data_IF_342691021802
#
_entry.id   IF_342691021802
#
_cell.length_a   1.000
_cell.length_b   1.000
_cell.length_c   1.000
_cell.angle_alpha   90.00
_cell.angle_beta   90.00
_cell.angle_gamma   90.00
#
_symmetry.space_group_name_H-M   'P 1'
#
loop_
_entity.id
_entity.type
_entity.pdbx_description
1 polymer ?
#
# COMPACT_ATOMS: atom_id res chain seq x y z
N UNK A 1 -42.89 -12.32 30.38
CA UNK A 1 -42.53 -10.74 30.72
C UNK A 1 -42.92 -10.85 28.72
N UNK A 2 -43.42 -9.36 28.16
CA UNK A 2 -43.90 -9.69 26.94
C UNK A 2 -42.77 -7.88 27.00
N UNK A 3 -41.83 -8.56 26.12
CA UNK A 3 -40.52 -7.49 25.67
C UNK A 3 -41.10 -7.02 24.10
N UNK A 4 -41.90 -5.59 24.76
CA UNK A 4 -41.93 -5.09 23.44
C UNK A 4 -40.89 -4.30 23.07
N UNK A 5 -39.88 -4.66 22.12
CA UNK A 5 -38.86 -3.70 21.65
C UNK A 5 -39.71 -2.92 20.53
N UNK A 6 -39.09 -1.57 20.64
CA UNK A 6 -39.42 -0.13 20.29
C UNK A 6 -39.06 -0.61 18.72
N UNK A 7 -40.17 -0.45 18.03
CA UNK A 7 -39.40 -0.35 16.17
C UNK A 7 -38.37 0.31 15.99
N UNK A 8 -38.18 1.61 16.18
CA UNK A 8 -36.87 2.16 16.73
C UNK A 8 -35.54 1.88 16.81
N UNK A 9 -35.80 0.86 17.81
CA UNK A 9 -34.17 0.17 18.40
C UNK A 9 -34.07 -0.23 17.33
N UNK A 10 -34.83 -1.53 16.59
CA UNK A 10 -34.52 -2.19 15.40
C UNK A 10 -34.24 -1.62 14.01
N UNK A 11 -34.77 -0.52 13.79
CA UNK A 11 -34.22 0.30 12.49
C UNK A 11 -32.89 0.70 12.73
N UNK A 12 -32.57 1.34 14.29
CA UNK A 12 -31.30 1.50 14.49
C UNK A 12 -30.21 0.69 14.10
N UNK A 13 -30.12 -0.54 15.16
CA UNK A 13 -29.57 -1.61 14.99
C UNK A 13 -29.38 -2.39 13.15
N UNK A 14 -30.80 -2.09 12.50
CA UNK A 14 -30.03 -2.78 10.93
C UNK A 14 -29.87 -1.79 10.16
N UNK A 15 -29.83 -0.62 10.32
CA UNK A 15 -28.81 0.86 10.25
C UNK A 15 -27.27 0.27 10.28
N UNK A 16 -27.39 -0.02 11.74
CA UNK A 16 -25.83 -0.03 11.89
C UNK A 16 -24.69 -1.61 11.58
N UNK A 17 -26.11 -2.59 11.16
CA UNK A 17 -25.44 -3.65 10.49
C UNK A 17 -25.41 -3.83 8.92
N UNK A 18 -26.13 -2.65 8.59
CA UNK A 18 -25.80 -2.47 6.89
C UNK A 18 -24.64 -1.40 6.93
N UNK A 19 -25.06 -0.84 7.60
CA UNK A 19 -22.87 0.31 7.45
C UNK A 19 -22.20 -0.75 7.80
N UNK A 20 -22.33 -1.14 8.19
CA UNK A 20 -21.01 -2.51 8.67
C UNK A 20 -20.44 -2.96 7.42
N UNK A 21 -21.41 -3.90 6.70
CA UNK A 21 -21.12 -4.36 5.73
C UNK A 21 -20.93 -3.85 4.51
N UNK A 22 -20.54 -2.36 4.65
CA UNK A 22 -19.49 -1.63 3.87
C UNK A 22 -18.91 -1.16 3.70
N UNK A 23 -17.89 -1.46 5.41
CA UNK A 23 -16.87 -1.49 5.61
C UNK A 23 -16.07 -2.74 5.95
N UNK A 24 -16.19 -3.75 5.02
CA UNK A 24 -15.63 -4.97 4.81
C UNK A 24 -14.05 -3.99 4.05
N UNK A 25 -13.41 -3.67 4.84
CA UNK A 25 -11.64 -3.85 4.02
C UNK A 25 -11.59 -4.67 3.18
N UNK A 26 -11.53 -4.41 2.20
CA UNK A 26 -10.67 -5.42 1.06
C UNK A 26 -9.95 -5.76 1.63
N UNK A 27 -9.15 -7.28 2.27
CA UNK A 27 -8.32 -7.97 2.64
C UNK A 27 -8.12 -8.13 0.88
N UNK A 28 -6.85 -7.69 0.73
CA UNK A 28 -6.05 -7.22 -0.42
C UNK A 28 -6.05 -9.06 -0.34
N UNK A 29 -6.27 -9.44 -1.58
CA UNK A 29 -6.37 -11.35 -1.99
C UNK A 29 -4.87 -11.42 -1.31
N UNK A 30 -4.32 -12.05 -0.46
CA UNK A 30 -3.04 -12.80 -0.01
C UNK A 30 -2.09 -13.79 -1.61
N UNK A 31 -1.51 -12.60 -2.21
CA UNK A 31 -0.88 -12.97 -3.20
C UNK A 31 0.06 -13.83 -2.71
N UNK A 32 0.57 -15.41 -2.87
CA UNK A 32 1.09 -16.29 -2.19
C UNK A 32 2.74 -15.63 -2.43
N UNK A 33 3.27 -14.90 -3.81
CA UNK A 33 4.36 -15.00 -3.80
C UNK A 33 4.65 -12.96 -3.57
N UNK A 34 4.41 -13.13 -1.94
CA UNK A 34 5.26 -12.00 -1.11
C UNK A 34 6.98 -12.37 -1.11
N UNK A 35 7.37 -13.06 -2.32
CA UNK A 35 9.28 -13.08 -2.26
C UNK A 35 9.43 -12.17 -3.40
N UNK A 36 9.03 -11.36 -3.52
CA UNK A 36 9.16 -9.91 -3.85
C UNK A 36 9.12 -8.57 -2.82
N UNK A 37 10.29 -8.65 -1.83
CA UNK A 37 11.28 -7.45 -1.55
C UNK A 37 11.01 -6.13 -2.16
N UNK A 38 10.48 -6.32 -2.90
CA UNK A 38 10.45 -5.16 -3.64
C UNK A 38 9.71 -3.67 -2.71
N UNK A 39 11.08 -3.06 -2.23
CA UNK A 39 10.81 -2.27 -1.31
C UNK A 39 10.47 -1.13 -1.58
N UNK A 40 8.56 -1.11 -1.12
CA UNK A 40 7.79 -0.62 -1.43
C UNK A 40 8.11 0.72 -0.34
N UNK A 41 8.72 1.58 -1.18
CA UNK A 41 9.07 2.89 -1.02
C UNK A 41 8.40 3.74 -0.19
N UNK A 42 7.69 3.91 1.05
CA UNK A 42 6.88 5.03 1.47
C UNK A 42 6.63 6.38 0.55
N UNK A 43 7.68 6.91 0.70
CA UNK A 43 7.86 8.03 -0.37
C UNK A 43 7.27 7.91 -1.72
N UNK A 44 7.23 6.75 -2.28
CA UNK A 44 6.50 6.88 -3.91
C UNK A 44 5.46 6.73 -3.73
N UNK A 45 4.64 6.15 -2.75
CA UNK A 45 3.30 6.09 -2.28
C UNK A 45 2.33 8.09 -2.72
N UNK A 46 2.70 9.24 -2.72
CA UNK A 46 1.83 10.10 -3.32
C UNK A 46 1.93 9.92 -4.75
N UNK A 47 3.10 9.38 -5.49
CA UNK A 47 2.78 8.81 -7.34
C UNK A 47 1.52 8.18 -7.57
N UNK A 48 1.07 7.74 -6.86
CA UNK A 48 -0.44 7.13 -7.10
C UNK A 48 -1.37 7.98 -7.19
N UNK A 49 -1.08 8.76 -6.81
CA UNK A 49 -2.67 10.45 -6.39
C UNK A 49 -2.56 10.41 -8.06
N UNK A 50 -1.92 10.35 -8.78
CA UNK A 50 -1.57 11.24 -10.45
C UNK A 50 -3.11 10.06 -11.17
N UNK A 51 -3.64 8.82 -10.61
CA UNK A 51 -4.58 8.19 -10.65
C UNK A 51 -6.17 9.45 -11.16
N UNK A 52 -5.89 9.88 -9.99
CA UNK A 52 -7.03 10.71 -10.01
C UNK A 52 -6.95 12.05 -11.23
N UNK A 53 -6.02 12.25 -11.91
CA UNK A 53 -5.84 13.36 -12.84
C UNK A 53 -6.07 12.15 -14.25
N UNK A 54 -5.80 10.72 -14.19
CA UNK A 54 -6.33 10.06 -15.11
C UNK A 54 -4.90 8.80 -16.05
N UNK A 55 -3.75 9.53 -15.41
CA UNK A 55 -2.56 8.78 -15.45
C UNK A 55 -2.32 7.54 -14.50
N UNK A 56 -1.75 6.24 -15.02
CA UNK A 56 -1.94 4.66 -14.37
C UNK A 56 -0.39 5.43 -12.96
N UNK A 57 -0.67 5.89 -12.27
CA UNK A 57 0.37 6.14 -10.87
C UNK A 57 0.31 5.07 -10.31
N UNK A 58 0.22 3.65 -10.41
CA UNK A 58 0.45 2.40 -10.19
C UNK A 58 1.89 2.00 -11.27
N UNK A 59 2.23 2.35 -12.41
CA UNK A 59 2.83 1.86 -13.56
C UNK A 59 4.25 3.05 -13.18
N UNK A 60 3.88 4.27 -12.91
CA UNK A 60 4.59 5.59 -12.35
C UNK A 60 5.18 5.38 -11.02
N UNK A 61 4.82 4.71 -10.01
CA UNK A 61 5.07 4.27 -8.67
C UNK A 61 6.33 3.39 -8.78
N UNK A 62 5.85 2.14 -9.39
CA UNK A 62 6.31 0.99 -9.95
C UNK A 62 7.74 1.55 -10.49
N UNK A 63 7.50 1.91 -11.70
CA UNK A 63 9.18 2.86 -12.20
C UNK A 63 10.15 3.52 -11.47
N UNK A 64 9.03 4.21 -10.59
CA UNK A 64 10.36 5.15 -9.75
C UNK A 64 11.22 4.43 -8.54
N UNK A 65 10.42 3.65 -8.07
CA UNK A 65 10.79 2.55 -6.81
C UNK A 65 12.02 1.68 -8.07
N UNK A 66 12.20 1.14 -8.95
CA UNK A 66 13.08 0.20 -9.60
C UNK A 66 14.09 1.86 -9.93
N UNK A 67 14.20 3.00 -10.22
CA UNK A 67 15.18 3.17 -10.78
C UNK A 67 15.66 3.47 -9.37
N UNK A 68 14.78 4.11 -8.30
CA UNK A 68 15.58 4.31 -6.95
C UNK A 68 16.24 3.26 -6.84
N UNK A 69 15.77 1.79 -6.32
CA UNK A 69 16.23 0.43 -6.24
C UNK A 69 17.49 0.58 -6.98
N UNK A 70 18.10 0.69 -8.43
CA UNK A 70 19.07 0.43 -8.95
C UNK A 70 19.75 1.30 -8.10
N UNK A 71 19.49 2.77 -7.96
CA UNK A 71 20.49 3.99 -7.88
C UNK A 71 21.15 3.66 -6.50
N UNK A 72 19.88 3.23 -5.60
CA UNK A 72 20.76 2.62 -4.20
C UNK A 72 21.90 1.71 -4.19
N UNK A 73 21.46 0.80 -5.41
CA UNK A 73 22.08 -0.46 -5.51
C UNK A 73 23.91 0.31 -5.80
N UNK A 74 23.82 1.20 -7.08
CA UNK A 74 24.98 1.77 -7.51
C UNK A 74 25.45 2.35 -6.42
N UNK A 75 25.47 3.39 -5.86
CA UNK A 75 25.70 4.06 -4.58
C UNK A 75 26.40 3.33 -3.37
N UNK A 76 25.93 1.97 -3.23
CA UNK A 76 26.50 1.45 -2.31
C UNK A 76 27.72 0.07 -2.97
N UNK A 77 27.57 0.55 -4.29
CA UNK A 77 28.92 -0.33 -5.20
C UNK A 77 30.03 0.69 -5.18
N UNK A 78 30.03 2.19 -5.96
CA UNK A 78 30.15 3.34 -5.04
C UNK A 78 30.95 3.07 -3.97
N UNK A 79 30.39 3.18 -3.21
CA UNK A 79 30.88 3.44 -1.70
C UNK A 79 31.72 2.19 -1.13
N UNK A 80 31.56 0.92 -1.76
CA UNK A 80 32.32 -0.18 -1.29
C UNK A 80 34.09 -0.23 -2.19
N UNK A 81 33.75 0.36 -3.40
CA UNK A 81 34.95 0.92 -3.93
C UNK A 81 36.05 2.55 -3.81
N UNK A 82 34.87 3.01 -3.24
CA UNK A 82 35.50 4.12 -2.34
C UNK A 82 36.41 3.74 -0.92
N UNK A 83 35.65 2.81 -0.16
CA UNK A 83 36.02 2.16 1.14
C UNK A 83 37.34 1.46 0.73
N UNK A 84 37.39 0.68 0.09
CA UNK A 84 38.62 0.00 -0.28
C UNK A 84 39.85 0.57 -0.63
N UNK A 85 39.74 1.68 -1.46
CA UNK A 85 41.03 2.45 -1.83
C UNK A 85 41.14 1.83 -3.12
N UNK A 86 42.26 2.77 -3.54
CA UNK A 86 42.88 2.02 -4.52
C UNK A 86 44.14 0.98 -4.14
N UNK A 87 43.69 -0.24 -4.67
CA UNK A 87 44.58 -1.35 -4.71
C UNK A 87 45.98 -1.09 -5.49
N UNK A 88 46.79 -1.05 -4.14
CA UNK A 88 48.17 -0.75 -4.06
C UNK A 88 49.10 -2.03 -4.28
#
# INVERSE_FOLDING_TARGET
METKVPLRLVAVIFLMVLLSSGCQKKNAAANPNSESKSEIHESTKPLQAVDLVGYNGTILRKTVDRIKGTNDKHNQEIGKTVESGPEQ
#
